data_IF_487399337818
#
_entry.id   IF_487399337818
#
_cell.length_a   1.000
_cell.length_b   1.000
_cell.length_c   1.000
_cell.angle_alpha   90.00
_cell.angle_beta   90.00
_cell.angle_gamma   90.00
#
_symmetry.space_group_name_H-M   'P 1'
#
loop_
_entity.id
_entity.type
_entity.pdbx_description
1 polymer ?
#
# COMPACT_ATOMS: atom_id res chain seq x y z
N UNK A 1 -4.98 0.27 31.79
CA UNK A 1 -5.99 -0.86 31.59
C UNK A 1 -4.99 -1.45 30.77
N UNK A 2 -4.69 -2.62 30.45
CA UNK A 2 -4.38 -3.64 29.46
C UNK A 2 -5.14 -3.89 28.86
N UNK A 3 -5.27 -3.35 27.35
CA UNK A 3 -5.95 -3.91 26.07
C UNK A 3 -5.84 -5.34 26.02
N UNK A 4 -7.03 -6.38 26.68
CA UNK A 4 -7.15 -7.53 26.12
C UNK A 4 -7.01 -7.73 24.99
N UNK A 5 -5.88 -8.42 24.25
CA UNK A 5 -5.60 -8.82 23.13
C UNK A 5 -6.96 -9.49 22.61
N UNK A 6 -7.91 -8.76 21.79
CA UNK A 6 -8.92 -9.40 20.82
C UNK A 6 -8.55 -10.38 19.98
N UNK A 7 -9.42 -11.68 20.12
CA UNK A 7 -8.90 -12.46 19.27
C UNK A 7 -10.03 -12.19 17.90
N UNK A 8 -9.57 -12.07 16.80
CA UNK A 8 -10.17 -11.82 15.85
C UNK A 8 -10.58 -12.73 14.95
N UNK A 9 -11.99 -12.73 14.58
CA UNK A 9 -11.98 -13.84 13.22
C UNK A 9 -10.85 -13.67 12.22
N UNK A 10 -10.87 -14.85 11.65
CA UNK A 10 -9.82 -14.47 10.07
C UNK A 10 -10.66 -14.68 9.13
N UNK A 11 -10.23 -13.87 7.68
CA UNK A 11 -11.03 -14.22 6.71
C UNK A 11 -12.14 -14.32 6.50
N UNK A 12 -12.97 -15.49 5.90
CA UNK A 12 -14.18 -15.79 5.90
C UNK A 12 -14.88 -16.66 6.96
N UNK A 13 -13.96 -16.93 7.82
CA UNK A 13 -14.45 -17.66 9.54
C UNK A 13 -16.48 -17.40 9.66
N UNK A 14 -16.37 -16.15 9.65
CA UNK A 14 -17.71 -15.78 9.88
C UNK A 14 -18.66 -16.05 9.18
N UNK A 15 -18.30 -16.75 7.57
CA UNK A 15 -19.48 -17.47 7.03
C UNK A 15 -19.93 -18.76 7.74
N UNK A 16 -18.94 -19.63 8.73
CA UNK A 16 -18.67 -21.10 9.39
C UNK A 16 -18.97 -20.90 10.80
N UNK A 17 -18.39 -19.94 11.18
CA UNK A 17 -18.43 -19.76 12.36
C UNK A 17 -19.89 -18.47 13.17
N UNK A 18 -20.54 -18.88 14.10
CA UNK A 18 -21.11 -18.07 14.75
C UNK A 18 -19.79 -17.00 15.26
N UNK A 19 -20.32 -15.50 15.11
CA UNK A 19 -19.48 -14.46 15.37
C UNK A 19 -20.13 -13.13 16.09
N UNK A 20 -19.67 -12.77 16.94
CA UNK A 20 -20.02 -11.31 17.98
C UNK A 20 -19.19 -10.12 17.43
N UNK A 21 -19.67 -9.42 17.32
CA UNK A 21 -19.83 -8.11 17.10
C UNK A 21 -17.72 -7.79 17.85
N UNK A 22 -17.51 -8.26 18.69
CA UNK A 22 -16.40 -7.78 19.47
C UNK A 22 -15.20 -8.93 18.91
N UNK A 23 -15.29 -9.94 17.89
CA UNK A 23 -14.67 -10.56 16.99
C UNK A 23 -14.27 -9.91 16.02
N UNK A 24 -14.81 -8.92 16.01
CA UNK A 24 -14.79 -8.48 13.83
C UNK A 24 -13.79 -7.42 14.41
N UNK A 25 -12.90 -7.61 13.28
CA UNK A 25 -11.79 -6.06 13.22
C UNK A 25 -12.36 -4.97 12.39
N UNK A 26 -12.90 -3.79 13.22
CA UNK A 26 -12.86 -2.64 12.37
C UNK A 26 -12.00 -1.20 12.58
N UNK A 27 -12.40 -0.25 11.48
CA UNK A 27 -11.54 0.60 12.02
C UNK A 27 -11.27 1.18 13.17
N UNK A 28 -11.83 1.30 14.26
CA UNK A 28 -11.78 1.73 15.41
C UNK A 28 -10.58 0.75 16.47
N UNK A 29 -10.65 -0.53 15.70
CA UNK A 29 -9.42 -1.29 16.02
C UNK A 29 -7.98 -1.01 15.32
N UNK A 30 -8.04 -0.09 14.06
CA UNK A 30 -6.36 0.48 14.25
C UNK A 30 -5.28 0.91 15.08
N UNK A 31 -4.34 0.26 14.81
CA UNK A 31 -3.11 0.92 15.40
C UNK A 31 -2.85 2.36 15.56
N UNK A 32 -2.06 3.06 16.37
CA UNK A 32 -1.72 4.77 15.86
C UNK A 32 -0.69 4.43 14.83
N UNK A 33 0.11 3.43 14.43
CA UNK A 33 0.99 3.27 13.06
C UNK A 33 -0.09 3.58 11.96
N UNK A 34 -1.33 2.44 12.06
CA UNK A 34 -2.07 2.38 10.91
C UNK A 34 -3.25 3.69 10.71
N UNK A 35 -3.14 4.44 11.94
CA UNK A 35 -4.14 5.71 11.51
C UNK A 35 -3.17 6.58 10.68
N UNK A 36 -1.94 6.64 11.03
CA UNK A 36 -0.85 7.60 11.17
C UNK A 36 -0.57 7.59 9.63
N UNK A 37 -0.18 6.18 8.43
CA UNK A 37 -0.47 5.64 7.67
C UNK A 37 -1.34 6.21 6.96
N UNK A 38 -2.67 5.79 7.77
CA UNK A 38 -3.96 6.49 6.64
C UNK A 38 -4.00 8.01 6.31
N UNK A 39 -4.06 8.59 7.62
CA UNK A 39 -3.63 10.08 6.93
C UNK A 39 -2.42 10.69 6.72
N UNK A 40 -1.73 9.82 6.10
CA UNK A 40 -0.52 10.54 5.40
C UNK A 40 -1.06 10.17 3.80
N UNK A 41 -1.29 8.97 3.78
CA UNK A 41 -2.27 8.69 2.21
C UNK A 41 -3.31 9.77 2.08
N UNK A 42 -4.04 9.92 2.62
CA UNK A 42 -4.84 10.83 2.63
C UNK A 42 -5.09 12.60 1.83
N UNK A 43 -3.75 13.09 2.72
CA UNK A 43 -2.75 13.79 2.56
C UNK A 43 -2.35 13.91 1.29
N UNK A 44 -1.51 13.22 0.84
CA UNK A 44 -0.85 12.59 -0.32
C UNK A 44 -1.97 12.97 -1.60
N UNK A 45 -2.62 12.05 -1.16
CA UNK A 45 -4.21 11.78 -2.49
C UNK A 45 -4.86 13.30 -2.41
N UNK A 46 -4.82 14.21 -1.59
CA UNK A 46 -5.71 15.15 -1.34
C UNK A 46 -4.73 16.56 -2.41
N UNK A 47 -3.69 16.19 -1.95
CA UNK A 47 -2.55 17.51 -2.93
C UNK A 47 -2.22 17.14 -3.55
N UNK A 48 -1.95 15.85 -4.02
CA UNK A 48 -1.35 15.16 -5.46
C UNK A 48 -1.83 14.99 -6.38
N UNK A 49 -3.21 14.46 -6.42
CA UNK A 49 -3.80 13.50 -7.06
C UNK A 49 -5.05 13.72 -7.51
N UNK A 50 -5.84 14.44 -6.61
CA UNK A 50 -7.53 14.80 -6.83
C UNK A 50 -7.37 15.90 -7.64
N UNK A 51 -6.47 17.40 -6.97
CA UNK A 51 -6.73 18.50 -7.87
C UNK A 51 -6.23 18.40 -9.37
N UNK A 52 -5.55 17.31 -9.57
CA UNK A 52 -4.97 16.88 -10.75
C UNK A 52 -5.45 16.21 -12.11
N UNK A 53 -6.92 15.95 -11.61
CA UNK A 53 -7.58 14.48 -12.49
C UNK A 53 -6.97 14.67 -13.75
N UNK A 54 -7.50 16.14 -14.39
CA UNK A 54 -7.49 16.26 -15.49
C UNK A 54 -5.90 15.86 -16.12
N UNK A 55 -4.68 15.63 -15.38
CA UNK A 55 -3.27 15.67 -16.46
C UNK A 55 -3.60 14.07 -16.43
N UNK A 56 -4.14 13.14 -15.78
CA UNK A 56 -4.28 11.73 -15.70
C UNK A 56 -5.45 11.05 -17.16
N UNK A 57 -5.99 11.99 -17.01
CA UNK A 57 -7.15 11.33 -18.40
C UNK A 57 -6.46 12.27 -19.61
N UNK A 58 -5.57 13.39 -19.88
CA UNK A 58 -4.90 13.42 -20.88
C UNK A 58 -3.72 12.65 -21.18
N UNK A 59 -3.69 11.21 -20.14
CA UNK A 59 -2.35 10.59 -20.70
C UNK A 59 -0.82 11.43 -20.42
N UNK A 60 -0.83 12.10 -19.01
CA UNK A 60 0.50 12.90 -18.38
C UNK A 60 1.24 12.03 -17.88
N UNK A 61 2.37 11.06 -18.75
CA UNK A 61 2.62 10.08 -18.04
C UNK A 61 4.06 10.94 -16.99
N UNK A 62 4.57 11.70 -17.65
CA UNK A 62 5.92 12.09 -16.61
C UNK A 62 4.92 12.73 -15.31
N UNK A 63 3.72 13.26 -15.54
CA UNK A 63 3.23 14.01 -14.39
C UNK A 63 3.45 12.54 -13.64
N UNK A 64 2.15 11.58 -14.01
CA UNK A 64 1.92 10.28 -13.49
C UNK A 64 3.25 9.76 -12.84
N UNK A 65 4.65 9.48 -13.57
CA UNK A 65 5.60 9.35 -12.95
C UNK A 65 6.41 9.59 -11.45
N UNK A 66 5.89 11.38 -11.53
CA UNK A 66 6.18 12.10 -10.40
C UNK A 66 5.53 12.07 -9.27
N UNK A 67 4.38 11.87 -9.69
CA UNK A 67 3.47 11.09 -8.42
C UNK A 67 3.71 9.74 -7.64
N UNK A 68 4.32 9.04 -8.45
CA UNK A 68 4.62 7.91 -8.39
C UNK A 68 6.44 7.53 -7.62
N UNK A 69 7.11 8.51 -8.05
CA UNK A 69 8.31 9.01 -7.19
C UNK A 69 7.84 9.70 -5.70
N UNK A 70 6.82 10.43 -6.03
CA UNK A 70 6.72 11.07 -4.38
C UNK A 70 5.75 10.07 -3.72
N UNK A 71 4.91 9.22 -3.76
CA UNK A 71 4.57 7.70 -3.42
C UNK A 71 6.01 7.23 -2.80
N UNK A 72 6.69 7.04 -3.47
CA UNK A 72 7.89 6.15 -2.72
C UNK A 72 8.83 6.50 -1.94
N UNK A 73 9.24 8.24 -2.40
CA UNK A 73 9.53 9.02 -1.13
C UNK A 73 8.90 9.07 0.32
N UNK A 74 7.79 8.60 0.37
CA UNK A 74 6.79 8.98 1.18
C UNK A 74 6.74 7.41 2.36
N UNK A 75 7.28 6.29 1.51
CA UNK A 75 7.36 5.26 1.50
C UNK A 75 6.15 4.06 1.02
N UNK A 76 4.67 4.64 0.65
CA UNK A 76 4.13 3.68 0.32
C UNK A 76 4.25 3.08 -1.16
N UNK A 77 4.90 3.20 -1.49
CA UNK A 77 5.32 1.88 -2.57
C UNK A 77 6.00 0.81 -2.04
N UNK A 78 6.55 1.03 -0.55
CA UNK A 78 7.23 -0.49 0.23
C UNK A 78 6.80 -0.39 1.21
N UNK A 79 5.26 -0.20 1.59
CA UNK A 79 4.26 -0.68 2.84
C UNK A 79 5.07 -1.80 2.87
N UNK A 80 4.72 -2.84 2.56
CA UNK A 80 4.85 -4.33 2.58
C UNK A 80 5.97 -4.93 2.48
N UNK A 81 7.12 -4.28 2.06
CA UNK A 81 8.85 -4.58 1.69
C UNK A 81 9.21 -4.72 3.13
N UNK A 82 10.17 -5.40 3.37
CA UNK A 82 10.37 -5.78 4.68
C UNK A 82 11.81 -4.71 4.60
N UNK A 83 12.31 -4.01 6.24
CA UNK A 83 12.84 -3.31 6.07
C UNK A 83 14.14 -3.27 5.72
N UNK A 84 14.59 -4.42 5.88
CA UNK A 84 16.37 -4.93 5.33
C UNK A 84 16.46 -4.70 3.76
N UNK A 85 14.89 -4.41 3.29
CA UNK A 85 14.96 -4.16 1.63
C UNK A 85 14.90 -2.72 1.11
N UNK A 86 14.66 -1.79 2.34
CA UNK A 86 14.34 -0.58 1.85
C UNK A 86 12.90 -0.35 2.14
N UNK A 87 11.61 -1.28 2.68
CA UNK A 87 10.56 -1.21 2.79
C UNK A 87 10.01 -0.58 4.43
N UNK A 88 8.91 -0.57 4.57
CA UNK A 88 8.48 -0.14 6.07
C UNK A 88 8.07 -1.49 6.56
N UNK A 89 8.20 -2.32 5.90
CA UNK A 89 8.01 -3.51 6.92
C UNK A 89 6.77 -3.98 7.82
N UNK A 90 5.58 -3.01 7.21
CA UNK A 90 4.17 -2.99 7.80
C UNK A 90 3.15 -4.52 7.34
N UNK A 91 1.97 -4.68 7.66
CA UNK A 91 0.94 -5.73 7.84
C UNK A 91 0.23 -5.54 6.58
N UNK A 92 -0.72 -6.16 6.21
CA UNK A 92 -1.14 -6.28 4.99
C UNK A 92 -2.42 -4.86 5.17
N UNK A 93 -2.91 -4.82 6.31
CA UNK A 93 -4.43 -3.96 6.83
C UNK A 93 -3.35 -2.75 5.96
N UNK A 94 -2.11 -2.08 6.67
CA UNK A 94 -1.75 -1.21 6.03
C UNK A 94 -1.70 -0.94 5.02
N UNK A 95 -0.88 -1.93 3.58
CA UNK A 95 -0.93 -1.90 2.74
C UNK A 95 -3.05 -1.55 2.28
N UNK A 96 -3.65 -2.04 2.51
CA UNK A 96 -4.79 -2.33 2.39
C UNK A 96 -5.54 -0.63 2.44
N UNK A 97 -5.13 0.11 3.83
CA UNK A 97 -5.46 1.44 3.88
C UNK A 97 -4.54 2.42 2.76
N UNK A 98 -3.56 2.11 2.68
CA UNK A 98 -2.81 2.86 1.42
C UNK A 98 -3.49 2.78 -0.32
N UNK A 99 -4.02 1.47 -0.04
CA UNK A 99 -4.36 1.10 -1.48
C UNK A 99 -5.87 1.60 -2.11
N UNK A 100 -6.47 1.86 -0.36
CA UNK A 100 -8.29 2.39 -0.29
C UNK A 100 -8.02 3.80 -1.06
N UNK A 101 -7.04 4.32 -0.32
CA UNK A 101 -7.54 5.85 -0.54
C UNK A 101 -6.56 6.32 -1.85
N UNK A 102 -6.01 5.59 -2.30
CA UNK A 102 -5.42 5.81 -3.74
C UNK A 102 -5.87 5.21 -5.01
N UNK A 103 -6.93 4.21 -4.49
CA UNK A 103 -8.07 3.93 -5.27
C UNK A 103 -9.30 4.78 -5.64
N UNK A 104 -9.66 5.30 -4.40
CA UNK A 104 -10.47 6.10 -4.14
C UNK A 104 -10.11 7.63 -5.22
N UNK A 105 -9.36 8.02 -5.35
CA UNK A 105 -8.65 9.31 -6.20
C UNK A 105 -8.77 9.51 -6.93
N UNK A 106 -7.84 8.31 -8.24
CA UNK A 106 -8.44 8.78 -10.16
C UNK A 106 -8.28 7.07 -10.14
N UNK A 107 -8.50 6.17 -10.84
CA UNK A 107 -8.49 5.25 -11.95
C UNK A 107 -6.95 4.89 -12.40
N UNK A 108 -6.79 5.89 -13.04
CA UNK A 108 -5.24 5.64 -13.95
C UNK A 108 -3.88 5.74 -12.84
N UNK A 109 -3.88 6.45 -11.95
CA UNK A 109 -2.95 6.60 -10.95
C UNK A 109 -3.07 5.31 -10.16
N UNK A 110 -4.57 4.63 -9.75
CA UNK A 110 -4.36 3.73 -8.95
C UNK A 110 -3.92 2.73 -9.67
N UNK A 111 -4.16 2.17 -10.89
CA UNK A 111 -3.65 1.24 -12.01
C UNK A 111 -2.69 1.09 -11.63
N UNK A 112 -1.93 2.46 -12.12
CA UNK A 112 -0.03 2.43 -12.18
C UNK A 112 0.68 1.85 -10.64
N UNK A 113 0.05 2.60 -9.55
CA UNK A 113 0.53 1.90 -8.28
C UNK A 113 0.35 0.54 -7.69
N UNK A 114 -0.86 -0.18 -7.59
CA UNK A 114 -1.82 -1.67 -8.11
C UNK A 114 -0.42 -2.27 -8.75
N UNK A 115 -0.64 -2.11 -9.84
CA UNK A 115 0.54 -2.72 -11.03
C UNK A 115 1.96 -2.83 -9.90
N UNK A 116 2.53 -2.08 -10.03
CA UNK A 116 3.80 -1.74 -9.36
C UNK A 116 3.96 -2.42 -7.42
N UNK A 117 2.99 -2.02 -6.96
CA UNK A 117 3.33 -2.57 -5.61
C UNK A 117 2.84 -3.95 -5.59
N UNK A 118 1.83 -4.28 -6.55
CA UNK A 118 1.61 -5.81 -6.47
C UNK A 118 2.12 -6.63 -7.32
N UNK A 119 1.65 -6.87 -8.46
CA UNK A 119 2.55 -7.79 -9.40
C UNK A 119 4.02 -7.57 -9.78
N UNK A 120 4.38 -5.88 -9.94
CA UNK A 120 5.31 -5.34 -10.21
C UNK A 120 6.75 -5.64 -8.79
N UNK A 121 6.37 -5.69 -7.83
CA UNK A 121 7.35 -5.91 -6.77
C UNK A 121 6.94 -7.09 -6.06
N UNK A 122 5.80 -7.33 -5.43
CA UNK A 122 5.70 -9.02 -4.31
C UNK A 122 6.25 -9.97 -4.82
N UNK A 123 6.17 -10.36 -5.90
CA UNK A 123 6.56 -11.63 -7.00
C UNK A 123 8.25 -11.50 -6.59
N UNK A 124 9.10 -10.76 -6.68
CA UNK A 124 10.17 -10.38 -6.43
C UNK A 124 10.74 -10.33 -5.08
N UNK A 125 9.96 -9.70 -4.09
CA UNK A 125 10.01 -10.09 -2.64
C UNK A 125 9.59 -11.73 -2.17
N UNK A 126 8.72 -12.35 -2.50
CA UNK A 126 8.27 -13.55 -2.18
C UNK A 126 8.75 -14.61 -2.63
N UNK A 127 9.30 -14.72 -3.49
CA UNK A 127 10.22 -15.70 -4.55
C UNK A 127 11.81 -15.59 -5.34
N UNK A 128 11.77 -14.39 -5.42
CA UNK A 128 13.12 -14.01 -6.10
C UNK A 128 14.33 -14.54 -4.82
N UNK A 129 15.63 -14.83 -5.44
CA UNK A 129 16.61 -14.90 -4.74
C UNK A 129 17.46 -13.98 -4.08
N UNK A 130 17.94 -14.09 -3.13
CA UNK A 130 18.68 -13.26 -2.25
C UNK A 130 19.46 -12.02 -2.88
N UNK A 131 19.83 -12.65 -4.15
CA UNK A 131 20.71 -11.28 -5.31
C UNK A 131 19.77 -10.56 -5.95
N UNK A 132 18.75 -11.36 -6.28
CA UNK A 132 17.56 -10.36 -6.80
C UNK A 132 16.65 -9.67 -6.25
N UNK A 133 16.84 -9.81 -4.77
CA UNK A 133 15.62 -9.17 -4.01
C UNK A 133 16.39 -7.69 -3.65
N UNK A 134 17.56 -7.92 -3.41
CA UNK A 134 18.63 -7.18 -3.03
C UNK A 134 18.98 -5.85 -3.99
N UNK A 135 19.00 -6.68 -5.38
CA UNK A 135 19.34 -5.91 -6.84
C UNK A 135 18.34 -4.91 -7.33
N UNK A 136 16.59 -5.63 -7.02
CA UNK A 136 15.41 -5.00 -7.49
C UNK A 136 14.52 -4.12 -6.41
N UNK A 137 14.15 -4.99 -5.35
CA UNK A 137 13.23 -4.09 -3.79
C UNK A 137 13.85 -2.91 -3.32
N UNK A 138 14.85 -3.03 -3.22
CA UNK A 138 15.20 -1.30 -3.09
C UNK A 138 14.66 -0.39 -3.37
N UNK A 139 15.07 -0.46 -4.47
CA UNK A 139 14.80 0.55 -5.88
C UNK A 139 13.26 0.82 -6.73
N UNK A 140 12.61 -0.50 -6.55
CA UNK A 140 11.10 -0.23 -6.62
C UNK A 140 10.24 0.31 -5.45
N UNK A 141 10.87 -0.14 -3.96
CA UNK A 141 10.28 0.57 -2.45
C UNK A 141 10.71 2.47 -2.51
N UNK A 142 11.26 2.80 -3.53
CA UNK A 142 11.83 3.98 -2.80
C UNK A 142 11.38 5.18 -4.62
N UNK A 143 10.71 3.94 -5.56
CA UNK A 143 10.80 4.96 -6.70
C UNK A 143 11.50 4.81 -7.49
N UNK A 144 12.47 4.76 -7.58
CA UNK A 144 13.59 4.96 -8.47
C UNK A 144 13.38 3.82 -9.72
N UNK A 145 12.61 3.15 -9.53
CA UNK A 145 11.91 2.08 -10.63
C UNK A 145 11.09 1.38 -10.22
N UNK A 146 10.25 0.97 -11.34
CA UNK A 146 8.59 0.75 -11.43
C UNK A 146 8.29 -0.83 -12.26
N UNK A 147 8.31 -1.65 -11.47
CA UNK A 147 7.78 -2.71 -11.93
C UNK A 147 6.28 -2.55 -12.91
N UNK A 148 6.52 -3.56 -13.38
CA UNK A 148 5.21 -4.11 -13.85
C UNK A 148 4.94 -5.36 -14.73
N UNK A 149 3.88 -6.29 -15.53
CA UNK A 149 3.63 -7.12 -15.22
C UNK A 149 3.12 -7.58 -17.02
N UNK A 150 3.90 -8.15 -17.89
CA UNK A 150 4.19 -8.38 -18.93
C UNK A 150 3.39 -9.83 -19.22
#
# INVERSE_FOLDING_TARGET
>A
MELQSKTLIKGGEFIIKETQPEDIFTPEDFSEEQIMMRDSVKEFVDREIFPYKDRFEKKDYEFTKSCMVKAGELGFLGVPVPQNYGGMGMGFISTMLVCDYISGANGSFSTAFGAHTGIGTMPIVLYGTEEQIQMYVPKLANGEGFGAYC
#
